data_IF_946451918008
#
_entry.id   IF_946451918008
#
_cell.length_a   1.000
_cell.length_b   1.000
_cell.length_c   1.000
_cell.angle_alpha   90.00
_cell.angle_beta   90.00
_cell.angle_gamma   90.00
#
_symmetry.space_group_name_H-M   'P 1'
#
loop_
_entity.id
_entity.type
_entity.pdbx_description
1 polymer ?
#
# COMPACT_ATOMS: atom_id res chain seq x y z
N UNK A 1 -5.66 -23.98 12.75
CA UNK A 1 -5.94 -23.06 11.84
C UNK A 1 -5.09 -22.59 10.89
N UNK A 2 -6.16 -22.28 9.46
CA UNK A 2 -6.23 -21.97 7.98
C UNK A 2 -5.78 -20.59 7.86
N UNK A 3 -4.76 -20.05 6.98
CA UNK A 3 -5.14 -18.11 6.80
C UNK A 3 -5.07 -18.32 5.32
N UNK A 4 -6.55 -17.73 4.81
CA UNK A 4 -6.37 -17.76 3.23
C UNK A 4 -6.23 -16.39 2.73
N UNK A 5 -5.13 -16.22 1.43
CA UNK A 5 -4.81 -14.71 1.25
C UNK A 5 -4.65 -14.77 -0.32
N UNK A 6 -5.54 -15.61 -0.54
CA UNK A 6 -6.20 -15.76 -2.11
C UNK A 6 -7.29 -16.27 -2.73
N UNK A 7 -7.66 -15.08 -3.37
CA UNK A 7 -9.34 -15.64 -3.51
C UNK A 7 -10.17 -16.65 -3.85
N UNK A 8 -9.23 -17.51 -4.69
CA UNK A 8 -9.69 -19.01 -4.91
C UNK A 8 -9.22 -20.04 -3.76
N UNK A 9 -8.54 -20.07 -2.91
CA UNK A 9 -8.76 -21.15 -2.42
C UNK A 9 -9.41 -21.35 -1.07
N UNK A 10 -10.29 -19.93 -0.78
CA UNK A 10 -11.12 -20.25 0.48
C UNK A 10 -11.94 -21.57 0.48
N UNK A 11 -12.60 -21.96 -0.55
CA UNK A 11 -14.12 -22.67 -0.94
C UNK A 11 -12.93 -23.99 -0.39
N UNK A 12 -11.66 -24.39 -1.48
CA UNK A 12 -10.29 -25.43 -1.24
C UNK A 12 -10.20 -25.54 -0.10
N UNK A 13 -9.58 -24.56 0.93
CA UNK A 13 -9.43 -25.31 2.10
C UNK A 13 -10.17 -25.45 2.78
N UNK A 14 -11.70 -25.20 3.14
CA UNK A 14 -12.37 -25.65 3.27
C UNK A 14 -13.23 -26.64 3.42
N UNK A 15 -13.32 -27.35 2.50
CA UNK A 15 -13.13 -28.65 1.44
C UNK A 15 -11.85 -29.85 2.15
N UNK A 16 -11.08 -28.85 2.09
CA UNK A 16 -9.77 -29.62 2.54
C UNK A 16 -9.94 -29.78 4.19
N UNK A 17 -10.12 -28.99 5.27
CA UNK A 17 -10.74 -29.45 6.55
C UNK A 17 -11.21 -30.19 6.35
N UNK A 18 -12.68 -30.24 6.62
CA UNK A 18 -13.56 -30.93 6.29
C UNK A 18 -13.00 -32.85 6.46
N UNK A 19 -12.53 -32.83 5.25
CA UNK A 19 -11.96 -33.95 4.79
C UNK A 19 -10.87 -34.39 5.92
N UNK A 20 -10.48 -33.64 6.79
CA UNK A 20 -9.00 -33.84 6.98
C UNK A 20 -10.18 -34.65 8.55
N UNK A 21 -11.01 -34.21 9.04
CA UNK A 21 -11.25 -34.76 10.26
C UNK A 21 -10.75 -34.43 11.36
N UNK A 22 -10.51 -33.35 11.52
CA UNK A 22 -9.53 -32.55 12.29
C UNK A 22 -9.97 -30.95 12.20
N UNK A 23 -10.85 -30.28 12.94
CA UNK A 23 -11.51 -29.20 13.24
C UNK A 23 -10.45 -27.84 13.13
N UNK A 24 -10.55 -27.00 12.36
CA UNK A 24 -9.54 -25.80 12.21
C UNK A 24 -10.59 -24.83 11.88
N UNK A 25 -9.71 -23.76 12.63
CA UNK A 25 -10.18 -22.54 11.72
C UNK A 25 -10.11 -21.64 10.48
N UNK A 26 -11.23 -21.16 10.12
CA UNK A 26 -10.63 -20.67 8.24
C UNK A 26 -11.07 -19.10 8.35
N UNK A 27 -9.85 -18.23 8.41
CA UNK A 27 -9.53 -16.97 8.57
C UNK A 27 -9.33 -16.87 6.81
N UNK A 28 -10.00 -15.54 6.04
CA UNK A 28 -9.80 -14.60 4.84
C UNK A 28 -9.16 -13.71 5.26
N UNK A 29 -8.21 -12.79 4.46
CA UNK A 29 -7.40 -11.74 4.65
C UNK A 29 -7.84 -11.29 3.23
N UNK A 30 -8.56 -10.36 2.82
CA UNK A 30 -9.13 -9.75 1.33
C UNK A 30 -7.97 -8.86 1.29
N UNK A 31 -7.22 -9.12 0.08
CA UNK A 31 -5.95 -8.18 -0.78
C UNK A 31 -6.11 -7.65 -1.36
N UNK A 32 -7.20 -7.16 -2.12
CA UNK A 32 -8.02 -6.48 -3.13
C UNK A 32 -8.74 -5.08 -1.88
N UNK A 33 -8.32 -4.11 -2.00
CA UNK A 33 -8.44 -2.67 -1.70
C UNK A 33 -9.90 -2.48 -1.65
N UNK A 34 -10.68 -2.23 -2.43
CA UNK A 34 -12.05 -1.52 -3.07
C UNK A 34 -12.92 -2.76 -2.98
N UNK A 35 -13.09 -3.21 -4.77
CA UNK A 35 -13.72 -4.30 -5.54
C UNK A 35 -13.09 -5.15 -5.65
N UNK A 36 -13.29 -7.00 -5.45
CA UNK A 36 -12.82 -7.81 -5.33
C UNK A 36 -13.61 -8.84 -6.01
N UNK A 37 -12.49 -10.39 -6.40
CA UNK A 37 -13.32 -11.52 -6.37
C UNK A 37 -14.38 -11.77 -5.16
N UNK A 38 -15.95 -12.06 -6.05
CA UNK A 38 -16.55 -12.88 -5.33
C UNK A 38 -16.10 -14.27 -4.45
N UNK A 39 -14.79 -14.88 -4.94
CA UNK A 39 -14.10 -16.00 -4.22
C UNK A 39 -13.87 -15.39 -3.07
N UNK A 40 -13.37 -14.22 -2.55
CA UNK A 40 -13.27 -13.61 -1.14
C UNK A 40 -14.81 -13.81 -0.13
N UNK A 41 -15.65 -13.67 -0.77
CA UNK A 41 -16.70 -13.69 0.53
C UNK A 41 -17.26 -15.11 0.54
N UNK A 42 -16.51 -15.78 1.25
CA UNK A 42 -16.88 -17.29 1.25
C UNK A 42 -17.43 -17.28 2.82
N UNK A 43 -18.69 -17.59 3.04
CA UNK A 43 -19.75 -17.18 4.11
C UNK A 43 -19.69 -18.43 5.24
N UNK A 44 -18.61 -19.70 4.87
CA UNK A 44 -18.70 -20.66 5.69
C UNK A 44 -17.10 -20.37 6.48
N UNK A 45 -16.62 -19.49 6.23
CA UNK A 45 -15.10 -18.60 6.85
C UNK A 45 -15.67 -18.51 7.82
N UNK A 46 -14.77 -18.81 9.27
CA UNK A 46 -14.55 -18.18 10.47
C UNK A 46 -14.67 -16.38 11.10
N UNK A 47 -13.95 -16.46 10.09
CA UNK A 47 -13.52 -14.55 10.18
C UNK A 47 -12.79 -14.41 8.63
N UNK A 48 -13.34 -13.05 8.21
CA UNK A 48 -13.13 -12.14 7.21
C UNK A 48 -13.00 -11.10 7.09
N UNK A 49 -10.96 -10.71 7.29
CA UNK A 49 -10.34 -9.51 7.37
C UNK A 49 -11.12 -8.71 6.33
N UNK A 50 -11.29 -7.58 6.28
CA UNK A 50 -11.59 -6.62 5.42
C UNK A 50 -10.44 -5.21 5.07
N UNK A 51 -9.64 -4.95 4.26
CA UNK A 51 -8.68 -3.78 4.24
C UNK A 51 -8.93 -2.98 3.85
N UNK A 52 -10.18 -2.19 3.73
CA UNK A 52 -11.23 -1.02 3.77
C UNK A 52 -12.72 -0.88 4.57
N UNK A 53 -12.93 0.23 4.60
CA UNK A 53 -14.64 0.22 5.18
C UNK A 53 -15.14 -0.34 3.95
N UNK A 54 -14.94 -0.03 2.54
CA UNK A 54 -15.41 -0.45 1.19
C UNK A 54 -15.86 -1.53 1.19
N UNK A 55 -14.78 -2.30 1.10
CA UNK A 55 -14.38 -3.15 0.92
C UNK A 55 -15.46 -4.35 2.08
N UNK A 56 -15.70 -3.69 3.25
CA UNK A 56 -16.73 -4.35 4.33
C UNK A 56 -17.49 -4.04 4.17
N UNK A 57 -18.36 -3.21 3.64
CA UNK A 57 -19.62 -2.70 2.84
C UNK A 57 -19.93 -4.22 1.93
N UNK A 58 -18.92 -4.38 1.14
CA UNK A 58 -19.14 -5.41 -0.02
C UNK A 58 -19.37 -6.17 0.66
N UNK A 59 -18.34 -7.01 1.79
CA UNK A 59 -18.32 -8.33 2.12
C UNK A 59 -20.34 -8.95 2.58
N UNK A 60 -20.25 -7.57 3.09
CA UNK A 60 -21.67 -7.82 3.83
C UNK A 60 -22.56 -7.75 3.61
N UNK A 61 -22.95 -7.37 1.92
CA UNK A 61 -23.40 -6.94 0.85
C UNK A 61 -23.87 -8.60 -0.08
N UNK A 62 -22.22 -8.99 0.11
CA UNK A 62 -22.30 -10.30 -0.92
C UNK A 62 -22.01 -11.52 0.47
N UNK A 63 -22.87 -11.29 1.41
CA UNK A 63 -23.63 -12.25 2.51
C UNK A 63 -22.86 -13.31 3.21
N UNK A 64 -21.72 -11.94 3.68
CA UNK A 64 -20.56 -12.46 4.75
C UNK A 64 -21.26 -12.19 5.88
N UNK A 65 -21.35 -12.87 7.05
CA UNK A 65 -21.97 -12.17 8.63
C UNK A 65 -21.40 -11.09 9.15
N UNK A 66 -22.23 -10.32 8.94
CA UNK A 66 -21.38 -9.11 9.92
C UNK A 66 -20.50 -9.07 11.06
N UNK A 67 -20.64 -9.92 11.39
CA UNK A 67 -20.19 -10.28 13.12
C UNK A 67 -18.80 -11.28 12.56
N UNK A 68 -18.76 -11.99 11.66
CA UNK A 68 -17.44 -12.32 10.69
C UNK A 68 -16.80 -11.55 10.31
N UNK A 69 -17.05 -10.18 9.91
CA UNK A 69 -16.22 -9.19 8.99
C UNK A 69 -15.11 -8.03 10.04
N UNK A 70 -14.24 -8.05 10.22
CA UNK A 70 -13.30 -7.42 10.73
C UNK A 70 -12.44 -6.33 10.12
N UNK A 71 -12.90 -5.02 10.25
CA UNK A 71 -12.03 -3.77 9.56
C UNK A 71 -10.34 -3.95 10.22
N UNK A 72 -9.04 -4.42 9.67
CA UNK A 72 -8.24 -4.28 10.21
C UNK A 72 -7.00 -3.92 9.27
N UNK A 73 -7.32 -3.64 8.21
CA UNK A 73 -6.52 -3.11 7.05
C UNK A 73 -6.21 -4.56 6.15
N UNK A 74 -4.85 -4.05 5.13
CA UNK A 74 -4.41 -4.51 4.44
C UNK A 74 -3.26 -4.85 5.03
N UNK A 75 -2.40 -6.20 5.36
CA UNK A 75 -1.61 -6.81 6.18
C UNK A 75 0.23 -5.46 5.60
N UNK A 76 0.30 -4.97 6.08
CA UNK A 76 1.40 -4.13 5.77
C UNK A 76 2.72 -4.48 6.81
N UNK A 77 4.18 -4.19 6.80
CA UNK A 77 5.05 -4.40 7.36
C UNK A 77 5.20 -3.08 8.31
N UNK A 78 5.55 -3.69 9.58
CA UNK A 78 5.02 -2.51 10.62
C UNK A 78 6.33 -1.37 10.70
N UNK A 79 7.52 -1.75 9.87
CA UNK A 79 8.43 -0.67 9.39
C UNK A 79 7.86 0.72 8.69
N UNK A 80 7.03 0.17 8.12
CA UNK A 80 6.18 1.48 7.85
C UNK A 80 5.09 2.17 8.17
N UNK A 81 5.35 3.04 8.98
CA UNK A 81 4.81 3.95 9.84
C UNK A 81 5.43 5.44 9.76
N UNK A 82 4.25 6.51 10.23
CA UNK A 82 5.10 7.94 10.30
C UNK A 82 6.48 8.00 10.81
N UNK A 83 7.41 8.94 10.40
CA UNK A 83 8.58 8.97 11.24
C UNK A 83 8.34 9.76 12.37
N UNK A 84 9.30 9.41 12.95
CA UNK A 84 9.58 10.36 14.77
C UNK A 84 10.36 11.43 14.46
N UNK A 85 9.96 12.15 15.37
CA UNK A 85 10.10 13.77 15.82
C UNK A 85 12.00 13.76 15.14
N UNK A 86 12.38 14.14 14.18
CA UNK A 86 13.68 14.15 13.50
C UNK A 86 13.84 13.18 12.88
N UNK A 87 13.91 11.99 12.61
CA UNK A 87 13.99 10.74 11.48
C UNK A 87 14.02 11.05 10.35
N UNK A 88 13.20 12.14 10.04
CA UNK A 88 13.10 12.10 8.04
C UNK A 88 14.34 13.23 8.02
N UNK A 89 14.77 14.00 8.82
CA UNK A 89 15.80 14.73 8.48
C UNK A 89 17.33 13.84 8.53
N UNK A 90 17.41 12.73 9.53
CA UNK A 90 18.38 11.86 9.97
C UNK A 90 18.55 10.97 8.31
N UNK A 91 17.24 10.80 8.00
CA UNK A 91 16.97 10.07 6.76
C UNK A 91 17.30 10.26 5.50
N UNK A 92 17.18 11.78 5.46
CA UNK A 92 17.32 12.62 3.84
C UNK A 92 19.31 12.57 4.40
N UNK A 93 19.87 13.24 5.12
CA UNK A 93 21.08 12.85 5.46
C UNK A 93 21.77 12.04 4.95
N UNK A 94 21.41 10.19 5.55
CA UNK A 94 21.82 9.32 5.02
C UNK A 94 21.45 8.67 3.74
N UNK A 95 21.13 9.76 3.18
CA UNK A 95 19.85 9.15 1.70
C UNK A 95 21.09 10.16 0.62
N UNK A 96 21.50 11.10 1.64
CA UNK A 96 22.52 12.35 0.34
C UNK A 96 21.75 13.13 0.31
N UNK A 97 20.58 13.52 0.76
CA UNK A 97 19.11 14.39 -0.02
C UNK A 97 19.69 15.72 1.44
N UNK A 98 19.01 16.80 0.95
CA UNK A 98 18.76 18.05 1.82
C UNK A 98 17.72 17.87 2.65
N UNK A 99 18.15 18.42 3.71
CA UNK A 99 17.03 17.79 5.05
C UNK A 99 15.57 18.78 5.03
N UNK A 100 15.77 20.53 4.05
CA UNK A 100 14.46 20.83 4.35
C UNK A 100 13.54 20.49 3.25
N UNK A 101 14.24 19.87 2.07
CA UNK A 101 13.50 20.43 0.41
C UNK A 101 12.43 18.98 0.71
N UNK A 102 11.52 19.16 -0.15
CA UNK A 102 10.33 19.15 -0.60
C UNK A 102 10.75 17.08 -1.50
N UNK A 103 10.61 16.03 -0.84
CA UNK A 103 11.00 15.26 -1.47
C UNK A 103 10.63 14.12 -2.02
N UNK A 104 9.96 13.85 -3.32
CA UNK A 104 8.86 13.01 -3.87
C UNK A 104 9.68 11.56 -4.44
N UNK A 105 8.86 11.08 -4.07
CA UNK A 105 8.93 9.46 -4.45
C UNK A 105 8.46 8.88 -5.54
N UNK A 106 8.96 8.10 -6.55
CA UNK A 106 8.95 8.39 -7.56
C UNK A 106 8.68 6.23 -7.97
N UNK A 107 7.79 5.57 -8.03
CA UNK A 107 8.25 4.10 -7.96
C UNK A 107 7.46 3.29 -9.23
N UNK A 108 8.12 2.61 -9.72
CA UNK A 108 7.49 1.99 -11.26
C UNK A 108 7.40 0.60 -11.08
N UNK A 109 6.71 0.52 -9.76
CA UNK A 109 6.46 -1.07 -9.27
C UNK A 109 7.61 -1.78 -9.52
N UNK A 110 7.32 -3.60 -8.71
CA UNK A 110 8.59 -4.38 -8.70
C UNK A 110 8.95 -4.80 -10.32
N UNK A 111 8.87 -4.49 -11.49
CA UNK A 111 9.07 -4.65 -12.37
C UNK A 111 9.83 -3.47 -13.11
N UNK A 112 9.47 -2.65 -12.60
CA UNK A 112 9.85 -0.90 -13.30
C UNK A 112 9.14 -0.47 -14.75
N UNK A 113 8.13 -1.15 -14.66
CA UNK A 113 7.28 -0.95 -15.91
C UNK A 113 6.06 0.30 -15.74
N UNK A 114 6.09 1.60 -16.89
CA UNK A 114 4.82 2.21 -16.60
C UNK A 114 5.55 3.89 -16.60
N UNK A 115 6.58 4.28 -17.52
CA UNK A 115 6.61 5.32 -17.82
C UNK A 115 7.52 5.90 -17.02
N UNK A 116 8.11 5.74 -16.11
CA UNK A 116 9.10 5.77 -15.25
C UNK A 116 9.93 7.11 -15.34
N UNK A 117 10.99 6.52 -16.21
CA UNK A 117 11.56 7.90 -16.80
C UNK A 117 10.95 9.35 -17.20
N UNK A 118 9.90 8.83 -18.16
CA UNK A 118 8.95 10.13 -18.36
C UNK A 118 8.43 10.92 -17.29
N UNK A 119 8.22 10.03 -15.82
CA UNK A 119 7.83 10.36 -15.27
C UNK A 119 8.83 11.65 -14.21
N UNK A 120 10.23 11.04 -14.10
CA UNK A 120 11.51 11.60 -13.62
C UNK A 120 11.60 12.85 -14.34
N UNK A 121 11.58 12.62 -15.51
CA UNK A 121 11.84 13.66 -16.47
C UNK A 121 11.01 15.11 -16.37
N UNK A 122 9.62 14.91 -16.51
CA UNK A 122 9.30 16.13 -16.22
C UNK A 122 8.95 16.70 -14.53
N UNK A 123 9.52 15.90 -13.54
CA UNK A 123 9.96 16.64 -12.58
C UNK A 123 11.34 16.88 -11.84
N UNK A 124 12.41 16.29 -13.47
CA UNK A 124 14.02 17.05 -13.00
C UNK A 124 14.41 17.03 -14.28
N UNK A 125 13.93 17.47 -15.42
CA UNK A 125 14.69 17.92 -16.30
C UNK A 125 14.84 19.57 -16.51
N UNK A 126 14.17 20.20 -15.57
CA UNK A 126 14.09 21.65 -15.64
C UNK A 126 14.53 21.63 -13.58
N UNK A 127 15.16 22.54 -13.46
CA UNK A 127 15.48 23.04 -12.01
C UNK A 127 14.36 23.33 -10.64
N UNK A 128 14.08 22.48 -9.93
CA UNK A 128 12.60 23.02 -8.70
C UNK A 128 13.32 22.73 -7.57
N UNK A 129 12.59 23.56 -7.04
CA UNK A 129 12.87 23.51 -5.46
C UNK A 129 12.74 22.27 -4.21
N UNK A 130 12.40 21.00 -4.97
CA UNK A 130 12.13 19.69 -4.64
C UNK A 130 13.41 19.11 -5.12
N UNK A 131 13.66 17.69 -4.28
CA UNK A 131 14.45 16.31 -4.85
C UNK A 131 13.49 15.23 -5.00
N UNK A 132 14.08 14.35 -5.87
CA UNK A 132 13.47 13.39 -6.76
C UNK A 132 14.44 11.68 -6.05
N UNK A 133 13.39 11.41 -5.31
CA UNK A 133 13.71 9.71 -5.36
C UNK A 133 13.26 8.51 -6.23
N UNK A 134 14.02 8.26 -6.51
CA UNK A 134 12.87 6.82 -8.04
C UNK A 134 13.91 5.68 -7.96
N UNK A 135 12.65 4.34 -7.36
CA UNK A 135 12.75 3.31 -7.64
C UNK A 135 12.99 2.11 -8.96
N UNK A 136 13.87 1.95 -9.26
CA UNK A 136 13.58 1.34 -10.71
C UNK A 136 12.86 -0.11 -10.30
N UNK A 137 13.21 -0.85 -8.99
CA UNK A 137 12.92 -1.70 -8.83
C UNK A 137 13.95 -3.20 -9.71
N UNK A 138 13.68 -3.91 -10.12
CA UNK A 138 14.52 -5.39 -10.65
C UNK A 138 14.56 -4.25 -12.07
N UNK A 139 14.47 -3.43 -12.59
CA UNK A 139 14.39 -3.23 -13.97
C UNK A 139 16.08 -2.25 -14.29
N UNK A 140 17.15 -2.91 -13.89
CA UNK A 140 18.37 -2.76 -13.69
C UNK A 140 19.32 -2.63 -15.16
N UNK A 141 18.31 -2.22 -16.41
CA UNK A 141 18.62 -1.59 -17.66
C UNK A 141 18.33 -0.04 -17.37
N UNK A 142 17.02 0.07 -16.64
CA UNK A 142 16.72 1.59 -16.98
C UNK A 142 17.15 2.18 -15.19
N UNK A 143 17.46 1.42 -14.58
CA UNK A 143 18.36 1.80 -13.41
C UNK A 143 19.53 2.31 -14.05
N UNK A 144 20.18 1.99 -14.81
CA UNK A 144 21.63 2.73 -15.48
C UNK A 144 21.86 3.27 -16.79
N UNK A 145 20.30 3.48 -17.16
CA UNK A 145 20.01 4.39 -18.37
C UNK A 145 19.94 5.51 -18.07
N UNK A 146 18.99 5.60 -16.22
CA UNK A 146 18.84 6.85 -15.90
C UNK A 146 19.91 7.46 -14.86
N UNK A 147 21.15 6.53 -14.48
CA UNK A 147 22.38 6.79 -13.52
C UNK A 147 22.95 7.78 -14.40
N UNK A 148 23.23 7.51 -16.20
CA UNK A 148 24.05 7.88 -16.84
C UNK A 148 22.88 9.38 -17.54
N UNK A 149 22.26 10.02 -17.36
CA UNK A 149 21.60 11.05 -17.59
C UNK A 149 21.44 12.44 -16.41
N UNK A 150 22.27 13.46 -17.12
CA UNK A 150 22.25 14.70 -16.32
C UNK A 150 20.73 15.36 -15.76
N UNK A 151 20.12 15.34 -14.38
CA UNK A 151 19.00 15.92 -14.35
C UNK A 151 19.61 17.39 -13.28
N UNK A 152 18.61 18.41 -13.78
CA UNK A 152 18.79 19.44 -12.93
C UNK A 152 18.48 19.74 -11.81
N UNK A 153 17.32 18.65 -11.71
CA UNK A 153 16.61 18.72 -10.24
C UNK A 153 17.59 17.21 -8.88
N UNK A 154 18.20 17.75 -7.84
CA UNK A 154 18.83 16.95 -7.54
C UNK A 154 17.29 15.45 -7.49
N UNK A 155 17.81 14.22 -8.22
CA UNK A 155 17.66 12.93 -8.42
C UNK A 155 18.33 11.57 -7.30
N UNK A 156 18.05 10.73 -6.52
CA UNK A 156 18.53 9.78 -6.07
C UNK A 156 18.11 8.66 -6.66
N UNK A 157 18.72 7.69 -7.86
CA UNK A 157 18.20 6.79 -8.58
C UNK A 157 18.65 5.84 -8.04
N UNK A 158 17.91 5.14 -7.77
CA UNK A 158 17.70 3.15 -6.74
C UNK A 158 16.96 2.28 -7.92
N UNK A 159 17.75 0.92 -7.35
CA UNK A 159 17.30 0.07 -7.69
C UNK A 159 16.49 -0.72 -7.11
N UNK A 160 16.57 -2.50 -7.02
CA UNK A 160 15.54 -2.91 -5.66
C UNK A 160 16.29 -2.32 -4.50
N UNK A 161 15.38 -2.21 -3.38
CA UNK A 161 15.74 -1.93 -2.03
C UNK A 161 14.58 -2.52 -1.20
N UNK A 162 15.48 -3.00 -0.13
CA UNK A 162 14.89 -3.80 1.19
C UNK A 162 14.54 -2.60 2.35
N UNK A 163 14.54 -1.43 2.13
CA UNK A 163 14.89 -0.37 3.49
C UNK A 163 13.21 0.50 2.63
N UNK A 164 12.32 0.33 1.63
CA UNK A 164 11.21 1.01 1.34
C UNK A 164 10.64 1.95 2.59
N UNK A 165 10.64 1.26 3.85
CA UNK A 165 10.17 2.12 4.60
C UNK A 165 10.62 3.12 5.31
N UNK A 166 12.20 3.28 4.92
CA UNK A 166 13.36 4.37 5.02
C UNK A 166 13.12 5.31 4.55
N UNK A 167 12.95 5.18 3.31
CA UNK A 167 12.81 6.09 1.63
C UNK A 167 11.46 6.32 1.87
N UNK A 168 10.27 5.72 2.35
CA UNK A 168 8.91 6.64 2.20
C UNK A 168 8.78 7.30 3.68
N UNK A 169 9.69 7.35 4.25
CA UNK A 169 9.89 8.28 5.93
C UNK A 169 10.32 9.20 5.46
N UNK A 170 11.43 9.35 4.60
CA UNK A 170 12.42 10.32 4.35
C UNK A 170 11.78 11.16 3.32
N UNK A 171 10.85 10.51 2.62
CA UNK A 171 9.96 11.89 1.94
C UNK A 171 8.66 12.67 2.01
N UNK A 172 7.96 13.02 0.98
CA UNK A 172 6.54 13.78 1.40
C UNK A 172 5.55 13.40 0.77
N UNK A 173 5.98 12.63 -0.60
CA UNK A 173 4.61 12.81 -1.47
C UNK A 173 5.54 11.54 -2.23
N UNK A 174 4.73 10.54 -2.76
CA UNK A 174 4.47 9.31 -3.16
C UNK A 174 3.77 9.35 -4.65
N UNK A 175 4.70 8.75 -5.81
CA UNK A 175 3.76 8.86 -7.17
C UNK A 175 4.27 7.23 -7.77
N UNK A 176 2.67 6.45 -7.87
CA UNK A 176 3.06 5.50 -8.24
C UNK A 176 1.84 4.79 -8.89
N UNK A 177 1.91 3.54 -9.07
CA UNK A 177 0.87 2.89 -9.77
C UNK A 177 -0.29 2.27 -8.79
N UNK A 178 -1.56 2.58 -9.22
CA UNK A 178 -2.52 2.21 -8.67
C UNK A 178 -2.56 0.61 -7.24
N UNK A 179 -1.38 0.07 -6.71
CA UNK A 179 -1.21 -0.94 -6.25
C UNK A 179 -1.52 -0.85 -4.88
N UNK A 180 -2.35 -2.00 -4.24
CA UNK A 180 -2.88 -2.10 -3.30
C UNK A 180 -1.73 -1.69 -1.82
N UNK A 181 -1.20 -2.58 -2.43
CA UNK A 181 0.31 -2.74 -1.40
C UNK A 181 0.80 -1.14 -1.14
N UNK A 182 1.13 -0.63 -2.53
CA UNK A 182 1.99 0.42 -2.32
C UNK A 182 0.99 1.92 -1.82
N UNK A 183 -0.26 1.53 -1.78
CA UNK A 183 -1.42 2.69 -1.10
C UNK A 183 -1.05 2.68 0.67
N UNK A 184 -1.65 1.15 0.69
CA UNK A 184 -1.23 0.71 1.94
C UNK A 184 -0.22 1.43 2.58
N UNK A 185 1.39 0.84 2.54
CA UNK A 185 2.46 1.72 2.62
C UNK A 185 2.66 3.10 2.75
N UNK A 186 1.84 4.12 1.90
CA UNK A 186 2.29 5.34 1.81
C UNK A 186 0.90 5.61 2.73
N UNK A 187 -0.23 5.26 3.06
CA UNK A 187 -1.30 5.54 4.37
C UNK A 187 -0.47 5.12 5.57
N UNK A 188 0.42 3.96 5.91
CA UNK A 188 0.72 3.77 6.84
C UNK A 188 1.69 4.46 7.31
N UNK A 189 2.90 5.05 6.30
CA UNK A 189 3.59 6.20 6.50
C UNK A 189 3.44 7.86 6.39
N UNK A 190 1.46 7.55 6.45
CA UNK A 190 1.24 9.12 6.15
C UNK A 190 1.45 9.85 5.05
N UNK A 191 1.59 9.31 3.80
CA UNK A 191 2.52 10.27 2.40
C UNK A 191 0.73 10.17 1.87
N UNK A 192 0.68 11.39 1.34
CA UNK A 192 0.07 11.74 0.29
C UNK A 192 0.36 11.23 -0.93
N UNK A 193 -0.18 10.49 -2.02
CA UNK A 193 -0.01 9.68 -3.77
C UNK A 193 -0.67 10.86 -4.54
N UNK A 194 0.25 10.35 -5.94
CA UNK A 194 -0.24 10.32 -6.78
C UNK A 194 -0.41 8.91 -7.36
N UNK A 195 -1.24 8.87 -8.02
CA UNK A 195 -1.54 7.89 -8.84
C UNK A 195 -1.73 8.31 -10.14
N UNK A 196 -0.49 7.65 -11.13
CA UNK A 196 -0.02 7.72 -12.43
C UNK A 196 -0.61 6.34 -13.19
N UNK A 197 -0.88 5.66 -12.90
CA UNK A 197 -1.43 4.20 -13.71
C UNK A 197 -1.88 3.17 -12.89
N UNK A 198 -3.09 2.36 -13.53
CA UNK A 198 -3.08 1.01 -12.64
C UNK A 198 -3.41 -0.12 -14.13
N UNK A 199 -3.46 -1.18 -13.20
CA UNK A 199 -3.86 -2.32 -13.66
C UNK A 199 -5.18 -3.13 -14.30
N UNK A 200 -5.89 -2.72 -15.67
CA UNK A 200 -7.65 -2.57 -15.65
C UNK A 200 -7.88 -3.96 -15.05
N UNK A 201 -9.35 -3.67 -14.95
CA UNK A 201 -9.45 -4.63 -14.60
C UNK A 201 -9.14 -5.39 -12.60
N UNK A 202 -8.41 -5.14 -12.70
CA UNK A 202 -7.90 -5.03 -10.94
C UNK A 202 -7.93 -4.18 -10.24
N UNK A 203 -7.17 -2.95 -10.56
CA UNK A 203 -6.84 -1.70 -9.63
C UNK A 203 -7.61 -0.53 -10.09
N UNK A 204 -8.44 -0.47 -11.00
CA UNK A 204 -9.25 0.65 -11.24
C UNK A 204 -9.87 1.43 -9.82
N UNK A 205 -10.70 0.13 -9.25
CA UNK A 205 -11.44 1.01 -7.95
C UNK A 205 -10.60 1.65 -7.07
N UNK A 206 -9.22 1.04 -7.00
CA UNK A 206 -8.28 1.80 -5.93
C UNK A 206 -7.52 3.64 -6.74
N UNK A 207 -7.82 3.69 -7.36
CA UNK A 207 -7.75 5.11 -7.94
C UNK A 207 -9.16 5.59 -7.29
N UNK A 208 -10.28 5.69 -7.47
CA UNK A 208 -11.11 5.94 -6.71
C UNK A 208 -11.01 6.04 -5.34
N UNK A 209 -10.64 5.02 -4.33
CA UNK A 209 -10.16 5.06 -3.52
C UNK A 209 -9.71 6.23 -2.84
N UNK A 210 -8.50 6.39 -3.41
CA UNK A 210 -6.88 7.15 -3.37
C UNK A 210 -8.00 8.52 -3.87
N UNK A 211 -8.75 9.02 -4.29
CA UNK A 211 -9.09 10.18 -4.97
C UNK A 211 -10.17 10.22 -3.94
N UNK A 212 -11.42 9.92 -3.66
CA UNK A 212 -12.54 9.87 -3.07
C UNK A 212 -12.71 10.06 -1.63
N UNK A 213 -11.38 9.39 -0.75
CA UNK A 213 -11.02 9.46 0.42
C UNK A 213 -9.76 10.64 0.34
N UNK A 214 -9.40 11.42 -0.76
CA UNK A 214 -8.71 12.96 -0.45
C UNK A 214 -7.25 12.60 0.15
N UNK A 215 -6.75 10.97 -0.15
CA UNK A 215 -5.18 11.37 0.76
C UNK A 215 -4.60 11.14 -1.05
N UNK A 216 -5.21 11.00 -2.27
CA UNK A 216 -4.65 11.47 -3.14
C UNK A 216 -5.20 12.20 -4.38
N UNK A 217 -4.42 11.72 -5.88
CA UNK A 217 -5.19 12.66 -6.92
C UNK A 217 -4.44 11.44 -8.22
N UNK A 218 -5.30 11.57 -9.14
CA UNK A 218 -5.26 10.70 -10.53
C UNK A 218 -4.74 11.37 -11.85
N UNK A 219 -3.24 11.25 -11.79
CA UNK A 219 -2.56 12.04 -13.06
C UNK A 219 -1.85 11.37 -14.50
N UNK A 220 -3.07 10.81 -15.01
CA UNK A 220 -2.81 9.64 -16.29
C UNK A 220 -1.52 10.23 -16.75
N UNK A 221 -1.51 11.27 -17.06
CA UNK A 221 -0.30 12.14 -18.03
C UNK A 221 0.55 13.09 -17.49
N UNK A 222 1.89 12.71 -17.70
CA UNK A 222 3.17 13.40 -17.80
C UNK A 222 2.74 14.99 -16.99
N UNK A 223 2.14 15.44 -17.66
CA UNK A 223 2.03 16.59 -17.68
C UNK A 223 1.26 17.19 -16.45
N UNK A 224 0.36 16.21 -16.17
CA UNK A 224 -0.59 16.53 -15.22
C UNK A 224 0.20 16.55 -13.83
N UNK A 225 1.37 15.15 -13.93
CA UNK A 225 2.07 15.10 -12.68
C UNK A 225 3.02 16.38 -12.28
N UNK A 226 4.01 17.21 -13.01
CA UNK A 226 4.17 17.77 -12.83
C UNK A 226 3.52 19.62 -12.08
N UNK A 227 2.41 19.74 -12.67
CA UNK A 227 1.53 20.95 -12.28
C UNK A 227 1.12 20.15 -10.72
N UNK A 228 0.41 18.97 -10.65
CA UNK A 228 0.03 18.43 -9.40
C UNK A 228 1.47 18.88 -8.01
N UNK A 229 2.39 18.31 -8.37
CA UNK A 229 3.57 18.02 -7.90
C UNK A 229 4.22 19.60 -7.49
N UNK A 230 3.49 20.64 -8.17
CA UNK A 230 4.10 21.68 -7.74
C UNK A 230 3.07 22.65 -6.60
N UNK A 231 2.23 22.20 -6.41
CA UNK A 231 1.12 22.64 -5.87
C UNK A 231 0.99 22.03 -4.30
N UNK A 232 1.72 20.61 -4.55
CA UNK A 232 1.94 19.91 -3.02
C UNK A 232 2.90 20.42 -2.40
N UNK A 233 4.31 20.91 -3.30
CA UNK A 233 5.40 20.93 -3.01
C UNK A 233 5.35 21.85 -2.26
N UNK A 234 4.67 23.19 -1.98
CA UNK A 234 4.13 24.54 -1.30
C UNK A 234 4.32 24.20 0.38
N UNK A 235 3.68 22.59 0.46
CA UNK A 235 3.52 22.74 1.65
C UNK A 235 2.11 23.07 2.20
N UNK A 236 1.01 23.60 1.13
CA UNK A 236 0.13 24.42 1.72
C UNK A 236 -1.15 23.28 2.47
N UNK A 237 -2.05 23.76 2.47
CA UNK A 237 -3.25 23.46 2.97
C UNK A 237 -3.67 22.04 2.58
N UNK A 238 -3.60 21.96 1.24
CA UNK A 238 -3.90 20.82 0.17
C UNK A 238 -3.19 19.51 0.62
N UNK A 239 -1.59 19.43 0.80
CA UNK A 239 -0.99 18.32 1.18
C UNK A 239 -1.27 18.41 2.29
N UNK A 240 -1.04 19.22 3.30
CA UNK A 240 -1.69 19.10 4.56
C UNK A 240 -2.42 18.48 5.18
N UNK A 241 -3.67 18.29 4.22
CA UNK A 241 -5.04 17.53 4.34
C UNK A 241 -4.76 16.19 3.76
N UNK A 242 -4.33 16.09 3.06
CA UNK A 242 -3.80 14.42 2.27
C UNK A 242 -2.95 14.03 3.29
N UNK A 243 -2.41 14.20 3.75
CA UNK A 243 -1.11 13.36 5.25
C UNK A 243 -1.96 13.40 6.30
N UNK A 244 -2.80 14.31 6.63
CA UNK A 244 -3.47 14.06 7.45
C UNK A 244 -4.92 12.45 7.61
N UNK A 245 -5.50 13.17 6.59
CA UNK A 245 -6.17 11.69 5.88
C UNK A 245 -5.46 10.65 5.42
N UNK A 246 -4.58 10.39 5.19
CA UNK A 246 -3.81 9.57 4.46
C UNK A 246 -3.29 8.26 6.06
N UNK A 247 -2.89 9.38 7.24
CA UNK A 247 -2.71 9.19 8.55
C UNK A 247 -4.22 8.22 9.26
N UNK A 248 -5.53 9.29 9.29
CA UNK A 248 -6.71 8.84 9.64
C UNK A 248 -7.10 7.45 8.95
N UNK A 249 -6.65 6.92 7.81
CA UNK A 249 -7.35 5.86 7.23
C UNK A 249 -6.20 4.40 6.96
N UNK A 250 -5.06 5.05 7.64
CA UNK A 250 -3.46 4.18 8.22
C UNK A 250 -4.17 2.78 9.27
N UNK A 251 -3.90 1.82 8.90
CA UNK A 251 -4.31 0.90 9.56
C UNK A 251 -2.27 -0.10 9.87
N UNK A 252 -1.65 0.94 10.29
CA UNK A 252 -0.16 0.85 10.60
C UNK A 252 -0.12 -0.82 10.77
N UNK A 253 -0.71 -1.44 12.28
CA UNK A 253 -0.42 -2.27 13.04
C UNK A 253 -1.48 -3.40 12.55
N UNK A 254 -2.08 -3.29 11.15
CA UNK A 254 -2.37 -4.71 10.52
C UNK A 254 -2.37 -6.06 10.35
N UNK A 255 -0.85 -6.25 10.38
CA UNK A 255 -0.31 -7.45 10.00
C UNK A 255 -0.07 -8.14 11.57
N UNK A 256 0.20 -6.95 12.79
CA UNK A 256 -0.01 -7.37 14.08
C UNK A 256 -1.03 -7.98 14.47
N UNK A 257 -2.17 -6.84 14.25
CA UNK A 257 -4.15 -7.22 14.86
C UNK A 257 -4.45 -8.64 13.92
N UNK A 258 -3.80 -9.08 12.36
CA UNK A 258 -4.67 -9.98 11.75
C UNK A 258 -3.47 -11.50 12.55
N UNK A 259 -2.09 -10.97 12.90
CA UNK A 259 -2.13 -12.30 13.80
C UNK A 259 -2.56 -12.48 14.68
N UNK A 260 -3.06 -11.78 15.60
CA UNK A 260 -3.94 -11.69 17.06
C UNK A 260 -4.59 -12.30 16.66
N UNK A 261 -5.69 -11.79 15.64
CA UNK A 261 -7.00 -12.91 15.19
C UNK A 261 -6.79 -14.01 15.18
N UNK A 262 -5.67 -14.60 14.57
CA UNK A 262 -5.29 -15.55 14.03
C UNK A 262 -5.09 -16.69 15.42
N UNK A 263 -4.34 -16.36 16.24
CA UNK A 263 -4.04 -17.13 17.27
C UNK A 263 -5.29 -17.16 18.23
N UNK A 264 -6.28 -16.30 18.24
CA UNK A 264 -7.39 -16.67 18.58
C UNK A 264 -8.49 -17.51 18.20
N UNK A 265 -8.29 -17.36 16.93
CA UNK A 265 -9.51 -18.63 16.47
C UNK A 265 -8.92 -19.76 16.45
N UNK A 266 -7.12 -20.11 16.32
CA UNK A 266 -6.69 -21.92 16.94
C UNK A 266 -6.58 -21.49 18.02
N UNK A 267 -6.73 -21.13 18.88
CA UNK A 267 -6.58 -21.10 20.77
C UNK A 267 -8.22 -21.99 20.02
N UNK A 268 -9.56 -20.94 20.14
CA UNK A 268 -10.89 -21.68 19.94
C UNK A 268 -10.89 -22.85 19.56
N UNK A 269 -10.54 -23.63 18.58
CA UNK A 269 -10.61 -24.53 18.03
C UNK A 269 -9.46 -26.17 18.82
N UNK A 270 -8.70 -25.16 19.35
CA UNK A 270 -8.00 -26.21 20.55
C UNK A 270 -8.92 -26.72 21.93
N UNK A 271 -9.04 -25.60 22.25
CA UNK A 271 -9.73 -25.70 23.27
C UNK A 271 -11.44 -26.48 22.76
N UNK A 272 -11.60 -26.70 22.00
CA UNK A 272 -12.77 -27.64 21.27
C UNK A 272 -12.30 -28.67 21.57
N UNK A 273 -11.78 -28.97 20.53
CA UNK A 273 -11.04 -30.84 20.70
C UNK A 273 -10.39 -31.48 21.80
N UNK A 274 -10.13 -30.35 22.84
CA UNK A 274 -9.89 -31.41 24.11
C UNK A 274 -11.39 -31.53 25.19
N UNK A 275 -12.17 -30.60 25.20
CA UNK A 275 -13.73 -30.98 25.55
C UNK A 275 -14.31 -32.08 24.91
N UNK A 276 -13.23 -32.35 23.62
CA UNK A 276 -14.73 -33.56 22.95
C UNK A 276 -13.86 -34.56 23.34
N UNK A 277 -12.80 -34.67 24.39
CA UNK A 277 -11.60 -35.80 24.69
C UNK A 277 -12.52 -36.22 25.93
#
# INVERSE_FOLDING_TARGET
>A
MVLSVHPLLNHTSHQAIQRSGRPRGLMTVITDLVDFHRGWTFSQADLVVAPTEVARKVAIRRRVPPERVKLLGLPVDMRFRPPAPGEKQALRRRFGLAEDRFTVLVVGGAAGVGGLLDHVGELAWEKHDWQVITVCGRNEKLRRRMARLRFATPTLILGFVDNMPELMRACDLVITKAGPGAIVEALATGLPLIITSYLPGQEAPNVDFVVDSGVGIYAPRTDDILAEVRVLAEGGPTWQSMARRARELSHPYASSDIARECLLLAARYSASAQASR
#
